data_IF_256704891279
#
_entry.id   IF_256704891279
#
_cell.length_a   1.000
_cell.length_b   1.000
_cell.length_c   1.000
_cell.angle_alpha   90.00
_cell.angle_beta   90.00
_cell.angle_gamma   90.00
#
_symmetry.space_group_name_H-M   'P 1'
#
loop_
_entity.id
_entity.type
_entity.pdbx_description
1 polymer ?
#
# COMPACT_ATOMS: atom_id res chain seq x y z
N UNK A 1 22.04 -7.97 -8.61
CA UNK A 1 20.44 -7.50 -8.48
C UNK A 1 21.05 -5.67 -8.52
N UNK A 2 20.68 -4.70 -8.27
CA UNK A 2 20.53 -3.44 -8.08
C UNK A 2 19.75 -3.49 -7.20
N UNK A 3 20.31 -2.35 -6.12
CA UNK A 3 19.51 -1.70 -5.09
C UNK A 3 18.16 -1.11 -5.37
N UNK A 4 16.98 -0.99 -4.87
CA UNK A 4 15.95 -0.70 -5.22
C UNK A 4 14.80 -0.05 -4.28
N UNK A 5 13.73 0.78 -4.72
CA UNK A 5 13.29 1.96 -3.57
C UNK A 5 11.64 1.72 -4.35
N UNK A 6 10.78 0.75 -3.24
CA UNK A 6 9.82 0.75 -4.39
C UNK A 6 8.61 1.07 -3.02
N UNK A 7 7.06 1.26 -3.53
CA UNK A 7 6.30 1.11 -2.74
C UNK A 7 5.63 -0.05 -2.38
N UNK A 8 5.61 -0.26 -1.05
CA UNK A 8 5.23 -1.84 -0.44
C UNK A 8 3.77 -1.94 0.41
N UNK A 9 3.40 -0.45 0.25
CA UNK A 9 1.81 -0.26 0.98
C UNK A 9 1.49 0.66 0.89
N UNK A 10 -0.18 0.74 0.20
CA UNK A 10 -1.25 2.05 0.41
C UNK A 10 -2.44 1.46 0.43
N UNK A 11 -2.74 2.53 1.10
CA UNK A 11 -3.77 2.28 2.09
C UNK A 11 -4.56 4.09 2.05
N UNK A 12 -5.74 4.50 1.41
CA UNK A 12 -6.01 5.68 0.87
C UNK A 12 -7.51 5.69 0.99
N UNK A 13 -7.95 6.17 1.53
CA UNK A 13 -9.68 6.97 1.08
C UNK A 13 -9.86 8.01 0.43
N UNK A 14 -10.72 7.94 -0.74
CA UNK A 14 -11.21 8.61 -1.44
C UNK A 14 -12.55 9.22 -0.90
N UNK A 15 -13.18 10.80 -0.87
CA UNK A 15 -14.08 10.78 -0.03
C UNK A 15 -15.24 11.64 -1.44
N UNK A 16 -14.41 12.13 -2.93
CA UNK A 16 -15.33 12.76 -3.38
C UNK A 16 -16.09 11.96 -4.83
N UNK A 17 -15.16 10.83 -4.79
CA UNK A 17 -15.60 9.93 -6.05
C UNK A 17 -16.50 8.71 -5.66
N UNK A 18 -17.49 7.96 -6.39
CA UNK A 18 -17.85 6.44 -6.55
C UNK A 18 -16.45 5.83 -7.05
N UNK A 19 -17.14 4.69 -6.08
CA UNK A 19 -16.22 3.20 -6.00
C UNK A 19 -15.54 2.96 -7.48
N UNK A 20 -16.68 3.05 -8.84
CA UNK A 20 -16.07 2.84 -9.93
C UNK A 20 -15.39 3.68 -10.84
N UNK A 21 -15.82 5.10 -10.15
CA UNK A 21 -14.59 5.87 -10.64
C UNK A 21 -13.43 6.25 -10.23
N UNK A 22 -13.28 5.71 -8.56
CA UNK A 22 -12.23 5.11 -8.12
C UNK A 22 -11.74 4.31 -8.55
N UNK A 23 -11.85 3.72 -9.38
CA UNK A 23 -11.09 2.01 -10.33
C UNK A 23 -10.90 3.06 -11.54
N UNK A 24 -11.16 3.56 -12.15
CA UNK A 24 -11.35 4.06 -13.60
C UNK A 24 -10.56 5.23 -13.74
N UNK A 25 -10.74 6.65 -12.97
CA UNK A 25 -10.11 7.45 -12.58
C UNK A 25 -8.96 7.47 -12.22
N UNK A 26 -8.98 7.08 -11.00
CA UNK A 26 -7.79 7.36 -9.82
C UNK A 26 -6.91 5.89 -9.92
N UNK A 27 -7.29 4.47 -10.32
CA UNK A 27 -6.51 4.08 -9.99
C UNK A 27 -5.89 3.51 -11.90
N UNK A 28 -6.82 3.98 -12.79
CA UNK A 28 -6.97 3.90 -13.98
C UNK A 28 -6.82 2.36 -14.36
N UNK A 29 -7.59 1.29 -14.04
CA UNK A 29 -8.02 0.22 -13.99
C UNK A 29 -8.92 -0.14 -14.70
N UNK A 30 -9.01 -1.05 -15.84
CA UNK A 30 -10.47 -1.57 -16.24
C UNK A 30 -11.50 -2.45 -15.12
N UNK A 31 -12.51 -1.51 -15.18
CA UNK A 31 -13.31 -2.44 -14.33
C UNK A 31 -13.89 -3.54 -14.41
N UNK A 32 -14.32 -4.10 -15.74
CA UNK A 32 -13.99 -5.30 -16.07
C UNK A 32 -13.45 -6.77 -15.54
N UNK A 33 -12.35 -6.48 -15.18
CA UNK A 33 -11.00 -7.11 -13.84
C UNK A 33 -11.52 -7.25 -12.32
N UNK A 34 -12.61 -6.25 -12.38
CA UNK A 34 -12.92 -6.47 -10.73
C UNK A 34 -14.24 -7.19 -10.41
N UNK A 35 -14.49 -8.19 -9.29
CA UNK A 35 -15.18 -8.63 -8.64
C UNK A 35 -15.33 -7.91 -7.71
N UNK A 36 -17.18 -7.43 -7.85
CA UNK A 36 -17.96 -7.25 -6.94
C UNK A 36 -18.21 -8.57 -5.35
N UNK A 37 -17.61 -8.07 -4.22
CA UNK A 37 -18.39 -8.72 -3.30
C UNK A 37 -18.83 -7.87 -2.03
N UNK A 38 -19.98 -8.47 -1.91
CA UNK A 38 -21.01 -8.36 -0.60
C UNK A 38 -20.92 -8.38 0.28
N UNK A 39 -19.31 -8.50 0.90
CA UNK A 39 -19.05 -8.58 2.27
C UNK A 39 -18.30 -7.14 2.74
N UNK A 40 -17.44 -7.10 3.35
CA UNK A 40 -16.57 -6.03 3.59
C UNK A 40 -15.69 -6.26 5.04
N UNK A 41 -14.49 -5.41 5.14
CA UNK A 41 -13.83 -5.05 6.89
C UNK A 41 -14.00 -3.34 7.10
N UNK A 42 -13.52 -3.06 8.10
CA UNK A 42 -13.26 -2.05 8.69
C UNK A 42 -14.81 -1.10 8.24
N UNK A 43 -15.48 -1.56 8.76
CA UNK A 43 -17.15 -1.08 8.52
C UNK A 43 -17.37 -0.60 6.81
N UNK A 44 -16.66 -0.50 6.23
CA UNK A 44 -17.48 -1.07 5.00
C UNK A 44 -17.68 -2.53 5.06
N UNK A 45 -18.90 -1.80 3.84
CA UNK A 45 -19.71 -3.29 4.12
C UNK A 45 -19.74 -4.17 2.25
N UNK A 46 -19.13 -3.21 1.55
CA UNK A 46 -18.75 -4.41 0.05
C UNK A 46 -17.22 -3.85 -0.39
N UNK A 47 -16.79 -4.88 -1.20
CA UNK A 47 -15.48 -4.07 -1.72
C UNK A 47 -15.75 -4.88 -3.49
N UNK A 48 -14.78 -3.92 -4.29
CA UNK A 48 -14.25 -4.58 -5.52
C UNK A 48 -12.50 -4.66 -5.27
N UNK A 49 -12.83 -6.38 -5.90
CA UNK A 49 -11.29 -7.05 -6.02
C UNK A 49 -10.72 -7.58 -7.19
N UNK A 50 -9.79 -6.70 -7.43
CA UNK A 50 -9.04 -7.88 -8.83
C UNK A 50 -7.83 -7.74 -7.70
N UNK A 51 -7.80 -9.33 -7.79
CA UNK A 51 -6.70 -9.97 -6.92
C UNK A 51 -6.45 -9.56 -5.21
N UNK A 52 -5.43 -8.79 -5.54
CA UNK A 52 -4.46 -8.16 -4.34
C UNK A 52 -5.31 -6.42 -4.56
N UNK A 53 -5.65 -6.10 -5.21
CA UNK A 53 -6.07 -4.73 -5.39
C UNK A 53 -7.36 -4.74 -4.73
N UNK A 54 -7.62 -4.14 -3.62
CA UNK A 54 -8.93 -3.65 -2.93
C UNK A 54 -9.63 -2.49 -2.82
N UNK A 55 -10.99 -2.08 -3.33
CA UNK A 55 -11.60 -0.88 -3.66
C UNK A 55 -12.52 -1.35 -2.30
N UNK A 56 -12.95 -0.68 -1.45
CA UNK A 56 -13.97 -0.70 -0.20
C UNK A 56 -14.94 0.36 -0.19
N UNK A 57 -15.80 0.26 0.05
CA UNK A 57 -17.03 0.95 0.08
C UNK A 57 -18.52 0.60 0.88
N UNK A 58 -19.74 1.36 0.99
CA UNK A 58 -20.79 1.13 1.84
C UNK A 58 -21.62 1.47 0.27
N UNK A 59 -22.75 1.23 0.63
CA UNK A 59 -23.93 1.58 -0.75
C UNK A 59 -23.84 2.96 -0.51
N UNK A 60 -24.22 3.58 0.55
CA UNK A 60 -24.39 5.32 0.56
C UNK A 60 -22.34 5.26 0.92
N UNK A 61 -21.61 5.08 -0.22
CA UNK A 61 -20.37 5.84 -0.67
C UNK A 61 -20.06 7.05 -0.49
N UNK A 62 -21.09 7.85 -0.49
CA UNK A 62 -21.44 9.18 -0.31
C UNK A 62 -21.24 9.87 1.42
N UNK A 63 -21.26 8.72 1.84
CA UNK A 63 -21.30 8.91 3.31
C UNK A 63 -19.88 9.43 4.16
N UNK A 64 -19.56 9.66 5.23
CA UNK A 64 -18.33 10.28 5.46
C UNK A 64 -17.31 9.25 5.36
N UNK A 65 -17.60 7.74 5.46
CA UNK A 65 -16.48 6.78 5.05
C UNK A 65 -16.13 7.15 3.72
N UNK A 66 -16.08 7.39 2.87
CA UNK A 66 -16.10 7.09 1.61
C UNK A 66 -15.82 6.17 0.63
N UNK A 67 -14.25 5.77 -0.14
CA UNK A 67 -14.23 4.72 -0.44
C UNK A 67 -12.37 4.44 -0.45
N UNK A 68 -12.61 2.94 0.33
CA UNK A 68 -11.14 2.91 0.88
C UNK A 68 -10.35 2.23 -0.21
N UNK A 69 -9.38 2.31 -0.68
CA UNK A 69 -7.86 1.48 -1.80
C UNK A 69 -7.41 1.23 -0.80
N UNK A 70 -6.88 -0.09 -0.34
CA UNK A 70 -5.63 -0.98 -0.47
C UNK A 70 -5.00 -1.86 -1.29
N UNK A 71 -3.95 -1.07 -1.12
CA UNK A 71 -2.57 -1.91 -2.11
C UNK A 71 -1.55 -2.27 -1.19
N UNK A 72 -1.90 -3.62 -0.80
CA UNK A 72 -0.53 -4.66 0.25
C UNK A 72 0.36 -4.67 -0.90
N UNK A 73 1.94 -5.50 -0.42
CA UNK A 73 3.09 -5.60 -1.01
C UNK A 73 2.90 -6.31 -2.45
N UNK A 74 2.14 -7.36 -2.54
CA UNK A 74 1.80 -8.39 -3.86
C UNK A 74 0.48 -7.35 -4.80
N UNK A 75 -0.59 -6.45 -3.67
CA UNK A 75 -1.06 -5.56 -4.79
C UNK A 75 -0.52 -4.44 -5.79
N UNK A 76 0.51 -3.79 -4.45
CA UNK A 76 1.39 -2.60 -5.25
C UNK A 76 2.21 -3.34 -6.82
N UNK A 77 2.98 -4.63 -6.07
CA UNK A 77 3.22 -5.20 -7.56
C UNK A 77 2.51 -5.55 -8.69
N UNK A 78 1.37 -6.00 -8.38
CA UNK A 78 -0.10 -6.21 -9.36
C UNK A 78 -0.07 -5.11 -9.97
N UNK A 79 -0.13 -3.71 -9.16
CA UNK A 79 -0.46 -2.24 -9.73
C UNK A 79 0.61 -2.09 -10.75
N UNK A 80 1.67 -2.26 -10.61
CA UNK A 80 3.21 -1.71 -11.29
C UNK A 80 2.91 -2.57 -12.63
N UNK A 81 2.09 -3.72 -13.12
CA UNK A 81 1.77 -4.34 -14.30
C UNK A 81 0.75 -3.61 -14.95
N UNK A 82 0.38 -2.76 -14.48
CA UNK A 82 -0.70 -1.50 -15.50
C UNK A 82 0.09 -0.08 -15.72
N UNK A 83 0.97 0.28 -15.37
CA UNK A 83 1.96 1.39 -15.20
C UNK A 83 2.32 1.60 -16.47
N UNK A 84 1.82 2.47 -17.73
CA UNK A 84 2.42 2.77 -18.13
C UNK A 84 3.13 4.78 -18.54
N UNK A 85 3.87 4.38 -18.02
CA UNK A 85 5.40 5.74 -18.12
C UNK A 85 5.02 6.98 -17.67
N UNK A 86 4.26 8.11 -18.78
CA UNK A 86 4.10 9.19 -17.90
C UNK A 86 2.57 9.44 -17.52
N UNK A 87 1.81 8.25 -18.20
CA UNK A 87 0.20 8.30 -17.99
C UNK A 87 0.23 7.50 -16.50
N UNK A 88 0.16 6.38 -16.63
CA UNK A 88 -0.16 5.31 -14.93
C UNK A 88 0.96 5.29 -14.60
N UNK A 89 1.73 5.89 -13.38
CA UNK A 89 3.01 5.69 -12.56
C UNK A 89 2.90 5.95 -11.30
N UNK A 90 3.74 5.43 -9.84
CA UNK A 90 3.37 5.83 -8.80
C UNK A 90 3.03 7.60 -8.60
N UNK A 91 4.08 8.27 -9.01
CA UNK A 91 4.13 9.44 -8.99
C UNK A 91 2.55 10.39 -9.63
N UNK A 92 2.21 9.99 -10.90
CA UNK A 92 0.46 10.33 -11.09
C UNK A 92 -0.07 10.05 -10.43
N UNK A 93 -0.33 8.94 -10.04
CA UNK A 93 -1.54 7.89 -9.18
C UNK A 93 -1.58 8.90 -7.85
N UNK A 94 -0.19 9.20 -7.15
CA UNK A 94 -0.13 10.05 -5.59
C UNK A 94 -0.74 11.12 -6.10
N UNK A 95 -0.44 12.38 -6.89
CA UNK A 95 -1.24 13.39 -7.89
C UNK A 95 -2.63 13.35 -7.99
N UNK A 96 -3.12 12.23 -8.26
CA UNK A 96 -4.61 12.07 -8.67
C UNK A 96 -5.14 11.94 -7.18
N UNK A 97 -4.44 11.09 -6.95
CA UNK A 97 -5.16 10.90 -5.08
C UNK A 97 -4.79 12.05 -4.46
N UNK A 98 -4.19 13.03 -4.70
CA UNK A 98 -3.88 14.36 -3.67
C UNK A 98 -4.80 15.39 -3.97
N UNK A 99 -4.85 15.34 -5.81
CA UNK A 99 -6.26 16.43 -6.35
C UNK A 99 -7.57 15.80 -5.59
N UNK A 100 -7.76 14.81 -4.83
CA UNK A 100 -9.09 14.22 -4.61
C UNK A 100 -8.90 14.88 -2.89
N UNK A 101 -10.58 15.16 -2.31
CA UNK A 101 -10.53 15.16 -1.25
C UNK A 101 -10.27 13.79 -0.10
N UNK A 102 -8.90 13.62 -0.26
CA UNK A 102 -8.20 12.20 0.72
C UNK A 102 -7.53 12.13 1.54
N UNK A 103 -7.87 10.89 2.35
CA UNK A 103 -7.05 10.91 3.50
C UNK A 103 -5.75 9.84 3.42
N UNK A 104 -4.92 9.39 3.81
CA UNK A 104 -4.16 8.39 3.45
C UNK A 104 -3.86 7.93 4.70
N UNK A 105 -4.03 6.79 5.07
CA UNK A 105 -4.09 6.38 6.46
C UNK A 105 -2.48 5.03 6.68
N UNK A 106 -1.62 4.55 5.64
CA UNK A 106 -0.58 3.87 5.58
C UNK A 106 0.18 3.72 3.84
N UNK A 107 1.19 4.27 4.70
CA UNK A 107 2.12 4.37 3.50
C UNK A 107 3.57 3.98 3.44
N UNK A 108 4.20 2.63 3.05
CA UNK A 108 4.94 2.07 3.93
C UNK A 108 5.66 1.90 2.39
N UNK A 109 7.35 2.07 2.75
CA UNK A 109 8.09 2.25 1.42
C UNK A 109 9.16 0.46 1.34
N UNK A 110 9.53 0.77 1.01
CA UNK A 110 10.33 -0.90 0.92
C UNK A 110 11.60 -0.11 0.45
N UNK A 111 13.12 -0.76 0.85
CA UNK A 111 14.71 -1.13 -0.15
C UNK A 111 15.08 -2.34 0.09
N UNK A 112 15.16 -2.99 -1.20
CA UNK A 112 15.85 -3.39 -1.17
C UNK A 112 17.15 -3.61 -1.69
N UNK A 113 18.28 -4.27 -0.92
CA UNK A 113 19.50 -3.80 -0.78
C UNK A 113 19.73 -5.09 -1.28
N UNK A 114 21.12 -5.43 -2.21
CA UNK A 114 21.60 -7.02 -2.58
C UNK A 114 23.09 -6.75 -3.09
N UNK A 115 24.10 -5.21 -2.39
CA UNK A 115 25.32 -4.59 -2.66
C UNK A 115 26.02 -4.96 -1.81
N UNK A 116 25.53 -5.27 -0.45
CA UNK A 116 26.06 -5.91 1.01
C UNK A 116 25.91 -4.33 1.75
N UNK A 117 25.63 -3.25 1.58
CA UNK A 117 25.66 -2.00 1.82
C UNK A 117 25.56 -1.71 3.20
N UNK A 118 24.67 -2.44 3.66
CA UNK A 118 23.72 -3.03 4.70
C UNK A 118 23.33 -4.12 5.42
N UNK A 119 23.17 -4.69 6.35
CA UNK A 119 23.19 -5.94 6.59
C UNK A 119 22.25 -6.18 7.87
N UNK A 120 21.33 -6.78 8.27
CA UNK A 120 20.82 -7.29 9.27
C UNK A 120 21.66 -7.44 11.03
N UNK A 121 22.83 -7.71 10.67
CA UNK A 121 23.52 -7.14 12.11
C UNK A 121 23.95 -5.61 12.22
N UNK A 122 24.52 -5.45 11.49
CA UNK A 122 24.69 -3.76 11.37
C UNK A 122 23.74 -3.40 11.99
N UNK A 123 22.11 -3.38 11.39
CA UNK A 123 20.85 -2.16 11.58
C UNK A 123 20.74 -2.88 12.79
N UNK A 124 20.80 -3.94 13.43
CA UNK A 124 20.95 -3.79 14.85
C UNK A 124 21.87 -3.55 15.70
N UNK A 125 22.79 -3.60 15.46
CA UNK A 125 23.91 -2.59 16.26
C UNK A 125 23.38 -1.49 16.57
N UNK A 126 23.30 -0.61 15.48
CA UNK A 126 22.37 0.68 15.70
C UNK A 126 21.69 0.84 16.61
N UNK A 127 20.17 0.11 15.97
CA UNK A 127 18.64 0.06 17.02
C UNK A 127 18.99 -0.14 18.23
N UNK A 128 20.00 -1.08 18.93
CA UNK A 128 20.68 -1.46 19.84
C UNK A 128 21.03 -0.57 21.31
N UNK A 129 22.05 0.21 20.06
CA UNK A 129 22.68 1.48 20.95
C UNK A 129 21.19 2.68 21.26
N UNK A 130 20.14 2.42 20.61
CA UNK A 130 19.34 3.14 20.83
C UNK A 130 17.81 2.66 21.41
N UNK A 131 18.05 1.40 22.29
CA UNK A 131 17.15 0.55 22.45
C UNK A 131 15.64 1.32 22.96
N UNK A 132 15.92 2.36 23.96
CA UNK A 132 14.72 3.43 24.68
C UNK A 132 13.70 3.06 23.81
N UNK A 133 14.05 3.72 22.69
CA UNK A 133 13.56 4.60 21.36
C UNK A 133 13.26 3.49 20.35
N UNK A 134 14.42 2.46 20.36
CA UNK A 134 13.67 1.79 19.15
C UNK A 134 13.32 -0.26 19.84
N UNK A 135 13.05 -0.22 20.74
CA UNK A 135 12.77 -1.37 21.16
C UNK A 135 11.85 -2.52 20.54
N UNK A 136 11.07 -1.78 19.97
CA UNK A 136 10.23 -3.05 18.70
C UNK A 136 10.94 -3.20 17.67
N UNK A 137 11.99 -2.59 17.12
CA UNK A 137 12.91 -3.05 16.25
C UNK A 137 13.47 -3.65 16.90
N UNK A 138 14.57 -3.48 17.40
CA UNK A 138 15.45 -4.58 18.58
C UNK A 138 15.07 -5.59 18.74
N UNK A 139 13.49 -6.12 19.20
CA UNK A 139 13.00 -7.24 19.29
C UNK A 139 12.62 -8.20 18.13
N UNK A 140 12.23 -7.53 17.26
CA UNK A 140 12.10 -7.82 15.60
C UNK A 140 13.26 -8.41 15.08
N UNK A 141 14.60 -7.35 14.71
CA UNK A 141 15.84 -8.13 14.87
C UNK A 141 16.26 -9.28 15.63
N UNK A 142 16.32 -9.29 16.76
CA UNK A 142 16.65 -10.40 17.67
C UNK A 142 15.94 -11.84 16.78
N UNK A 143 14.46 -11.70 17.10
CA UNK A 143 13.97 -13.05 16.51
C UNK A 143 14.30 -13.39 14.78
N UNK A 144 15.10 -12.26 14.16
CA UNK A 144 15.03 -12.89 12.54
C UNK A 144 16.91 -13.43 13.09
N UNK A 145 17.78 -12.47 13.62
CA UNK A 145 18.97 -13.33 13.68
C UNK A 145 19.11 -14.61 14.44
N UNK A 146 18.18 -14.64 15.55
CA UNK A 146 18.03 -16.13 16.21
C UNK A 146 17.20 -17.24 15.60
N UNK A 147 16.19 -17.13 14.57
CA UNK A 147 15.86 -17.90 14.06
C UNK A 147 16.98 -18.49 12.56
N UNK A 148 17.72 -17.93 12.20
CA UNK A 148 19.20 -18.19 10.98
C UNK A 148 20.09 -19.33 11.92
N UNK A 149 19.52 -19.23 12.86
CA UNK A 149 20.48 -20.92 13.52
C UNK A 149 19.59 -21.83 13.79
#
# INVERSE_FOLDING_TARGET
MDNSVMLDYLAVTIKCLAPDDVIEKILILPKDKFVLNEWGINKYQRHYAFSEIKVNFNKDWESKMGVFIELRGQGCRQYEEYMKSNVNNWVTLMKRISECHSNFTRLDIANDIFDDSLSVPLIYSYCKKQKDTMRGAVERLEKLINNKN
#
